data_IF_304931326551
#
_entry.id   IF_304931326551
#
_cell.length_a   1.000
_cell.length_b   1.000
_cell.length_c   1.000
_cell.angle_alpha   90.00
_cell.angle_beta   90.00
_cell.angle_gamma   90.00
#
_symmetry.space_group_name_H-M   'P 1'
#
loop_
_entity.id
_entity.type
_entity.pdbx_description
1 polymer ?
#
# COMPACT_ATOMS: atom_id res chain seq x y z
N UNK A 1 3.04 5.31 5.50
CA UNK A 1 3.17 3.92 5.30
C UNK A 1 4.00 3.97 6.64
N UNK A 2 3.81 2.78 7.63
CA UNK A 2 4.45 2.69 9.17
C UNK A 2 6.18 2.75 8.92
N UNK A 3 6.70 3.53 9.69
CA UNK A 3 8.18 3.61 9.38
C UNK A 3 9.01 2.48 9.24
N UNK A 4 8.60 1.22 9.69
CA UNK A 4 9.35 -0.06 10.11
C UNK A 4 9.22 -1.07 8.70
N UNK A 5 8.41 -0.57 8.27
CA UNK A 5 7.98 -1.37 6.59
C UNK A 5 8.26 -0.54 5.63
N UNK A 6 8.58 0.55 5.45
CA UNK A 6 9.95 0.99 4.78
C UNK A 6 11.39 1.13 5.29
N UNK A 7 11.81 0.74 6.26
CA UNK A 7 12.55 0.52 6.60
C UNK A 7 12.82 -0.75 6.28
N UNK A 8 12.28 -1.66 6.31
CA UNK A 8 12.33 -3.06 6.07
C UNK A 8 12.09 -3.60 3.95
N UNK A 9 12.06 -2.39 2.79
CA UNK A 9 12.09 -2.49 1.58
C UNK A 9 10.26 -1.33 1.22
N UNK A 10 9.63 -1.11 1.68
CA UNK A 10 8.80 -0.64 1.07
C UNK A 10 7.84 -0.99 0.65
N UNK A 11 6.64 -0.34 -0.44
CA UNK A 11 5.66 -0.67 -1.11
C UNK A 11 6.57 -1.52 -2.45
N UNK A 12 7.64 -1.64 -2.49
CA UNK A 12 8.76 -2.43 -3.61
C UNK A 12 8.71 -3.50 -3.08
N UNK A 13 8.88 -3.72 -1.76
CA UNK A 13 8.81 -5.37 -0.87
C UNK A 13 7.32 -5.85 -0.84
N UNK A 14 6.94 -6.94 -1.48
CA UNK A 14 6.01 -7.87 -1.72
C UNK A 14 5.44 -7.88 -0.16
N UNK A 15 6.08 -8.53 0.56
CA UNK A 15 5.51 -8.26 1.77
C UNK A 15 4.80 -7.03 2.43
N UNK A 16 5.30 -5.99 1.94
CA UNK A 16 3.95 -5.06 2.66
C UNK A 16 2.78 -5.05 1.60
N UNK A 17 2.54 -5.72 0.67
CA UNK A 17 1.07 -6.20 0.10
C UNK A 17 0.31 -7.23 0.85
N UNK A 18 0.75 -8.01 1.85
CA UNK A 18 0.51 -9.20 2.27
C UNK A 18 0.27 -8.08 3.81
N UNK A 19 0.94 -7.47 4.48
CA UNK A 19 0.48 -7.10 5.80
C UNK A 19 -0.29 -6.13 5.54
N UNK A 20 -0.47 -5.20 3.54
CA UNK A 20 -1.58 -4.26 4.13
C UNK A 20 -3.24 -5.21 4.36
N UNK A 21 -3.35 -6.18 3.39
CA UNK A 21 -4.35 -7.17 3.24
C UNK A 21 -4.44 -7.63 4.70
N UNK A 22 -3.72 -8.43 5.67
CA UNK A 22 -3.62 -8.14 6.99
C UNK A 22 -4.59 -6.91 8.06
N UNK A 23 -3.89 -5.99 7.53
CA UNK A 23 -4.30 -4.68 8.21
C UNK A 23 -5.63 -4.09 7.67
N UNK A 24 -6.03 -4.68 6.64
CA UNK A 24 -7.20 -4.57 6.19
C UNK A 24 -8.43 -5.49 6.80
N UNK A 25 -8.21 -6.55 6.53
CA UNK A 25 -8.96 -7.60 7.23
C UNK A 25 -9.20 -7.17 9.23
N UNK A 26 -8.21 -6.78 9.61
CA UNK A 26 -8.53 -6.31 11.25
C UNK A 26 -9.31 -4.57 11.17
N UNK A 27 -8.94 -3.96 10.47
CA UNK A 27 -9.64 -2.86 9.93
C UNK A 27 -11.32 -3.33 9.90
N UNK A 28 -11.34 -4.02 8.97
CA UNK A 28 -13.05 -4.77 8.68
C UNK A 28 -13.69 -5.50 10.16
N UNK A 29 -12.86 -6.54 10.65
CA UNK A 29 -13.33 -7.03 12.13
C UNK A 29 -13.75 -6.15 13.15
N UNK A 30 -13.34 -4.70 12.92
CA UNK A 30 -13.46 -3.50 13.79
C UNK A 30 -14.79 -2.87 13.65
N UNK A 31 -14.39 -2.44 11.98
CA UNK A 31 -15.71 -1.49 12.07
C UNK A 31 -16.74 -1.69 10.54
N UNK A 32 -16.51 -2.70 10.62
CA UNK A 32 -17.17 -3.50 9.39
C UNK A 32 -18.72 -3.56 9.49
N UNK A 33 -19.17 -3.36 10.70
CA UNK A 33 -20.48 -3.33 11.13
C UNK A 33 -20.79 -1.80 10.93
N UNK A 34 -20.29 -1.06 10.50
CA UNK A 34 -20.63 0.59 10.89
C UNK A 34 -20.34 1.07 9.54
N UNK A 35 -19.36 0.46 8.77
CA UNK A 35 -18.68 1.39 7.76
C UNK A 35 -19.18 0.63 6.41
N UNK A 36 -20.15 1.14 5.66
CA UNK A 36 -21.00 0.61 4.42
C UNK A 36 -19.85 0.64 3.28
N UNK A 37 -19.25 1.72 3.15
CA UNK A 37 -18.00 2.11 1.80
C UNK A 37 -16.75 1.97 2.03
N UNK A 38 -16.46 0.84 1.55
CA UNK A 38 -14.54 0.90 1.81
C UNK A 38 -13.79 1.26 0.49
N UNK A 39 -12.80 2.10 0.36
CA UNK A 39 -12.12 2.06 -0.60
C UNK A 39 -10.50 1.79 0.30
N UNK A 40 -9.86 0.99 -0.73
CA UNK A 40 -8.32 0.33 -0.03
C UNK A 40 -7.43 1.12 -0.28
N UNK A 41 -7.45 1.60 -1.27
CA UNK A 41 -6.22 2.27 -2.01
C UNK A 41 -6.41 4.18 -2.46
N UNK A 42 -6.09 5.00 -1.86
CA UNK A 42 -6.05 6.37 -2.23
C UNK A 42 -4.81 6.64 -3.45
N UNK A 43 -4.79 6.98 -4.30
CA UNK A 43 -4.04 7.38 -5.12
C UNK A 43 -3.25 6.56 -5.30
N UNK A 44 -2.81 4.95 -5.98
CA UNK A 44 -1.65 4.38 -5.84
C UNK A 44 -0.74 5.26 -6.79
N UNK A 45 -0.96 6.27 -7.91
CA UNK A 45 -0.01 6.60 -8.55
C UNK A 45 0.33 7.70 -7.87
N UNK A 46 -0.19 8.14 -7.05
CA UNK A 46 0.94 8.89 -6.18
C UNK A 46 1.69 8.35 -4.98
N UNK A 47 1.18 7.67 -4.71
CA UNK A 47 2.05 6.91 -3.54
C UNK A 47 3.45 6.32 -4.33
N UNK A 48 3.38 5.60 -5.30
CA UNK A 48 4.09 5.24 -6.40
C UNK A 48 4.94 5.79 -7.03
N UNK A 49 4.46 7.13 -7.95
CA UNK A 49 5.53 7.59 -8.54
C UNK A 49 6.39 9.06 -8.05
N UNK A 50 5.09 9.47 -7.35
CA UNK A 50 5.70 10.38 -6.50
C UNK A 50 6.57 9.81 -5.19
N UNK A 51 6.18 8.64 -4.55
CA UNK A 51 6.95 8.89 -3.97
C UNK A 51 8.38 7.85 -3.53
N UNK A 52 8.14 7.38 -4.95
CA UNK A 52 9.57 6.09 -5.66
C UNK A 52 10.00 6.68 -6.95
N UNK A 53 9.38 7.04 -7.73
CA UNK A 53 10.81 7.88 -8.96
C UNK A 53 10.78 9.33 -8.94
N UNK A 54 9.82 10.19 -8.72
CA UNK A 54 10.11 11.38 -8.93
C UNK A 54 10.73 12.09 -7.42
N UNK A 55 10.62 11.20 -5.77
CA UNK A 55 11.01 11.78 -4.61
C UNK A 55 10.15 12.84 -4.31
N UNK A 56 9.25 13.29 -4.65
CA UNK A 56 8.22 14.21 -4.38
C UNK A 56 7.63 14.30 -3.03
N UNK A 57 6.80 13.22 -2.40
CA UNK A 57 6.49 12.55 -1.46
C UNK A 57 7.32 11.14 -0.72
N UNK A 58 7.11 11.13 0.39
CA UNK A 58 7.42 10.31 0.89
C UNK A 58 7.65 8.70 0.30
N UNK A 59 8.31 7.97 0.53
CA UNK A 59 9.68 7.91 1.30
C UNK A 59 10.92 9.22 0.25
N UNK A 60 11.02 9.83 -0.60
CA UNK A 60 11.50 10.74 -1.16
C UNK A 60 12.30 9.86 -1.98
N UNK A 61 12.33 8.72 -2.30
CA UNK A 61 13.09 8.11 -3.45
C UNK A 61 13.24 8.24 -4.87
N UNK A 62 13.76 7.92 -5.33
CA UNK A 62 14.34 8.63 -7.39
C UNK A 62 14.84 7.36 -7.54
N UNK A 63 13.99 5.99 -8.11
CA UNK A 63 14.40 5.00 -8.35
C UNK A 63 12.90 4.40 -8.76
N UNK A 64 13.11 4.31 -10.38
CA UNK A 64 12.11 3.81 -11.12
C UNK A 64 11.73 2.68 -10.93
N UNK A 65 12.72 1.65 -10.91
CA UNK A 65 12.18 0.19 -10.51
C UNK A 65 11.81 0.13 -9.49
N UNK A 66 12.18 0.85 -8.20
CA UNK A 66 11.31 0.22 -7.20
C UNK A 66 9.69 1.26 -7.12
N UNK A 67 9.79 1.88 -8.12
CA UNK A 67 8.40 2.49 -8.54
C UNK A 67 7.78 1.82 -9.18
N UNK A 68 8.01 0.74 -10.00
CA UNK A 68 7.24 -0.36 -10.90
C UNK A 68 6.86 -1.20 -9.77
N UNK A 69 7.34 -1.48 -9.15
CA UNK A 69 7.90 -2.35 -8.11
C UNK A 69 6.44 -1.93 -6.82
N UNK A 70 6.73 -1.01 -6.47
CA UNK A 70 5.47 -0.44 -5.86
C UNK A 70 4.35 -0.34 -6.23
N UNK A 71 4.05 0.28 -7.57
CA UNK A 71 2.85 0.25 -8.76
C UNK A 71 2.18 -1.12 -8.17
N UNK A 72 2.73 -2.15 -8.81
CA UNK A 72 2.37 -3.52 -8.77
C UNK A 72 1.94 -3.96 -7.20
N UNK A 73 2.72 -3.91 -6.10
CA UNK A 73 2.39 -4.34 -4.94
C UNK A 73 0.90 -3.51 -4.32
N UNK A 74 1.08 -2.23 -4.56
CA UNK A 74 0.06 -1.58 -4.21
C UNK A 74 -1.49 -1.98 -4.83
N UNK A 75 -1.26 -2.25 -6.41
CA UNK A 75 -2.21 -2.74 -7.07
C UNK A 75 -2.44 -4.35 -6.36
N UNK A 76 -2.13 -5.46 -6.31
CA UNK A 76 -1.69 -6.66 -5.71
C UNK A 76 -2.69 -6.41 -4.16
N UNK A 77 -2.20 -5.83 -3.58
CA UNK A 77 -3.08 -5.23 -2.00
C UNK A 77 -3.88 -5.11 -2.26
N UNK A 78 -4.16 -4.15 -3.31
CA UNK A 78 -5.57 -3.55 -3.06
C UNK A 78 -6.79 -5.15 -3.39
N UNK A 79 -6.44 -5.62 -4.44
CA UNK A 79 -7.46 -7.29 -4.76
C UNK A 79 -6.88 -8.17 -3.44
N UNK A 80 -5.94 -7.93 -2.85
CA UNK A 80 -5.79 -8.70 -1.70
C UNK A 80 -6.82 -8.43 -0.29
N UNK A 81 -6.70 -7.27 -0.37
CA UNK A 81 -7.50 -6.56 0.99
C UNK A 81 -9.24 -6.58 0.65
N UNK A 82 -9.33 -5.98 -0.94
CA UNK A 82 -11.09 -6.51 -1.13
C UNK A 82 -11.02 -8.28 -1.39
N UNK A 83 -10.73 -8.90 -1.34
CA UNK A 83 -10.77 -10.19 -1.30
C UNK A 83 -11.05 -11.13 0.23
N UNK A 84 -10.65 -9.90 1.27
CA UNK A 84 -10.71 -10.45 3.17
C UNK A 84 -11.38 -9.50 3.94
N UNK A 85 -12.17 -8.32 2.95
CA UNK A 85 -13.72 -8.18 3.53
C UNK A 85 -14.84 -8.81 2.99
#
# INVERSE_FOLDING_TARGET
LPQELEDAGGWPARDTALRFAEYASLAYEALGDRVEHWTTLNEPWCSAMLGYAYGVHAPGRRDLGDAMAAVHHLLLGHGLAAAAL
#
